data_IF_553672382521
#
_entry.id   IF_553672382521
#
_cell.length_a   1.000
_cell.length_b   1.000
_cell.length_c   1.000
_cell.angle_alpha   90.00
_cell.angle_beta   90.00
_cell.angle_gamma   90.00
#
_symmetry.space_group_name_H-M   'P 1'
#
loop_
_entity.id
_entity.type
_entity.pdbx_description
1 polymer ?
#
# COMPACT_ATOMS: atom_id res chain seq x y z
N UNK A 1 -15.48 12.97 -1.75
CA UNK A 1 -15.28 11.30 -1.78
C UNK A 1 -13.97 11.43 -2.51
N UNK A 2 -13.37 12.15 -3.53
CA UNK A 2 -12.10 12.17 -3.49
C UNK A 2 -11.03 12.73 -2.60
N UNK A 3 -11.80 13.94 -1.72
CA UNK A 3 -10.66 14.39 -0.71
C UNK A 3 -10.63 13.68 0.59
N UNK A 4 -11.83 13.05 0.76
CA UNK A 4 -11.97 11.80 1.52
C UNK A 4 -10.84 10.68 1.88
N UNK A 5 -10.90 10.17 0.72
CA UNK A 5 -9.73 9.50 0.44
C UNK A 5 -8.22 10.06 0.28
N UNK A 6 -8.07 11.21 -0.09
CA UNK A 6 -6.88 11.54 0.28
C UNK A 6 -6.41 12.10 1.68
N UNK A 7 -7.82 11.86 2.61
CA UNK A 7 -7.72 12.60 3.89
C UNK A 7 -6.87 11.66 4.65
N UNK A 8 -8.10 10.15 4.13
CA UNK A 8 -7.59 8.47 4.90
C UNK A 8 -6.19 8.16 4.32
N UNK A 9 -5.90 8.93 2.67
CA UNK A 9 -4.19 8.48 2.43
C UNK A 9 -3.21 8.89 3.32
N UNK A 10 -3.77 10.19 3.94
CA UNK A 10 -2.65 10.82 4.86
C UNK A 10 -2.80 10.45 5.91
N UNK A 11 -3.80 9.75 6.69
CA UNK A 11 -3.92 9.14 7.98
C UNK A 11 -3.24 7.75 8.17
N UNK A 12 -3.46 7.17 6.46
CA UNK A 12 -2.88 5.43 6.56
C UNK A 12 -1.03 5.60 6.65
N UNK A 13 -0.84 7.17 6.23
CA UNK A 13 0.57 7.32 6.36
C UNK A 13 1.35 7.54 7.39
N UNK A 14 0.64 8.15 8.36
CA UNK A 14 0.89 8.64 10.08
C UNK A 14 0.75 7.28 10.74
N UNK A 15 0.05 6.19 10.25
CA UNK A 15 -0.14 4.78 10.58
C UNK A 15 1.00 4.06 10.25
N UNK A 16 1.58 3.95 8.94
CA UNK A 16 2.52 3.38 8.76
C UNK A 16 3.83 3.33 9.29
N UNK A 17 3.80 4.96 9.81
CA UNK A 17 4.94 5.49 10.81
C UNK A 17 5.11 5.19 11.99
N UNK A 18 4.33 4.74 12.45
CA UNK A 18 3.82 4.26 14.00
C UNK A 18 3.89 2.74 14.06
N UNK A 19 3.00 2.14 13.41
CA UNK A 19 2.71 0.68 12.79
C UNK A 19 3.97 -0.28 13.61
N UNK A 20 3.95 -0.92 14.17
CA UNK A 20 4.99 -2.35 14.63
C UNK A 20 4.45 -3.33 13.39
N UNK A 21 5.45 -3.81 13.07
CA UNK A 21 5.76 -4.69 12.61
C UNK A 21 4.74 -5.71 11.67
N UNK A 22 3.99 -6.08 13.30
CA UNK A 22 3.15 -7.42 13.13
C UNK A 22 1.91 -6.07 12.24
N UNK A 23 1.63 -4.93 12.92
CA UNK A 23 -0.03 -4.15 12.46
C UNK A 23 0.58 -3.37 10.79
N UNK A 24 1.83 -3.19 10.67
CA UNK A 24 2.03 -2.77 9.13
C UNK A 24 1.35 -3.52 8.11
N UNK A 25 1.59 -4.91 7.98
CA UNK A 25 0.73 -5.35 6.85
C UNK A 25 -0.98 -5.04 6.50
N UNK A 26 -1.48 -5.14 7.94
CA UNK A 26 -2.66 -4.26 8.25
C UNK A 26 -2.67 -3.27 7.69
N UNK A 27 -2.36 -2.44 7.85
CA UNK A 27 -2.50 -1.11 7.09
C UNK A 27 -2.20 -0.86 5.77
N UNK A 28 -0.97 -1.48 5.26
CA UNK A 28 -0.49 -2.09 3.90
C UNK A 28 -1.96 -2.21 2.84
N UNK A 29 -2.89 -3.17 3.99
CA UNK A 29 -3.54 -3.71 2.92
C UNK A 29 -4.79 -2.54 2.61
N UNK A 30 -5.23 -1.87 3.57
CA UNK A 30 -6.01 -0.53 3.76
C UNK A 30 -5.41 0.38 2.34
N UNK A 31 -4.38 0.60 2.82
CA UNK A 31 -3.40 1.29 1.84
C UNK A 31 -3.72 1.27 0.11
N UNK A 32 -3.57 -0.20 -0.01
CA UNK A 32 -3.98 -0.90 -1.69
C UNK A 32 -5.09 -0.22 -2.03
N UNK A 33 -6.19 -0.59 -1.00
CA UNK A 33 -7.68 -0.47 -1.16
C UNK A 33 -7.47 1.16 -1.36
N UNK A 34 -7.08 1.76 -0.93
CA UNK A 34 -7.77 3.22 -0.80
C UNK A 34 -7.14 3.83 -2.31
N UNK A 35 -6.06 3.49 -2.44
CA UNK A 35 -4.88 3.26 -3.82
C UNK A 35 -5.77 2.99 -4.87
N UNK A 36 -6.47 2.53 -4.80
CA UNK A 36 -7.41 1.46 -5.85
C UNK A 36 -8.65 2.39 -6.32
N UNK A 37 -9.40 2.45 -5.09
CA UNK A 37 -10.27 3.83 -5.28
C UNK A 37 -9.63 4.79 -5.91
N UNK A 38 -9.01 6.18 -5.06
CA UNK A 38 -8.24 6.41 -5.72
C UNK A 38 -7.85 6.59 -7.22
N UNK A 39 -7.32 5.39 -7.79
CA UNK A 39 -7.48 5.62 -9.26
C UNK A 39 -8.73 5.11 -10.09
N UNK A 40 -9.75 4.35 -9.48
CA UNK A 40 -10.66 4.41 -10.22
C UNK A 40 -11.68 5.70 -10.40
N UNK A 41 -11.30 6.54 -9.61
CA UNK A 41 -12.16 7.85 -9.12
C UNK A 41 -11.34 8.66 -10.19
N UNK A 42 -10.32 8.46 -10.88
CA UNK A 42 -9.73 9.23 -11.50
C UNK A 42 -8.55 9.80 -10.88
N UNK A 43 -8.38 9.72 -9.62
CA UNK A 43 -7.68 10.51 -8.31
C UNK A 43 -6.60 10.49 -8.71
N UNK A 44 -5.48 11.83 -8.52
CA UNK A 44 -3.83 11.20 -8.51
C UNK A 44 -3.71 10.34 -7.27
N UNK A 45 -2.48 9.32 -7.62
CA UNK A 45 -2.03 8.92 -6.00
C UNK A 45 -0.92 9.12 -6.19
N UNK A 46 -0.38 9.51 -4.74
CA UNK A 46 0.62 10.06 -4.49
C UNK A 46 2.31 8.96 -4.76
N UNK A 47 3.19 9.53 -5.39
CA UNK A 47 4.37 8.38 -5.34
C UNK A 47 4.77 7.47 -4.23
N UNK A 48 4.64 7.96 -2.87
CA UNK A 48 5.14 7.19 -1.95
C UNK A 48 4.47 6.12 -1.84
N UNK A 49 2.44 6.22 -1.58
CA UNK A 49 1.53 5.31 -1.37
C UNK A 49 2.27 4.19 -2.61
N UNK A 50 2.26 4.45 -3.44
CA UNK A 50 2.53 3.51 -4.33
C UNK A 50 3.21 3.01 -4.44
N UNK A 51 4.43 3.53 -3.85
CA UNK A 51 6.35 2.93 -3.72
C UNK A 51 6.06 2.02 -2.74
N UNK A 52 5.14 1.83 -1.22
CA UNK A 52 5.03 1.20 -0.45
C UNK A 52 3.86 0.13 -0.88
N UNK A 53 3.30 0.12 -1.85
CA UNK A 53 1.94 -1.13 -2.57
C UNK A 53 3.18 -1.82 -3.18
N UNK A 54 3.74 -1.59 -3.61
CA UNK A 54 4.92 -1.94 -4.71
C UNK A 54 5.75 -2.86 -4.04
N UNK A 55 6.97 -1.90 -3.24
CA UNK A 55 7.55 -2.83 -2.43
C UNK A 55 6.77 -3.93 -1.55
N UNK A 56 5.74 -3.98 -0.97
CA UNK A 56 5.02 -5.16 -0.59
C UNK A 56 5.05 -6.38 -1.09
N UNK A 57 4.56 -5.71 -2.71
CA UNK A 57 4.13 -6.60 -3.68
C UNK A 57 6.00 -7.05 -4.04
N UNK A 58 6.44 -6.50 -4.30
CA UNK A 58 8.47 -7.22 -4.52
C UNK A 58 8.75 -7.92 -3.98
N UNK A 59 8.55 -8.00 -2.35
CA UNK A 59 8.99 -8.60 -1.01
C UNK A 59 8.27 -10.12 -1.28
N UNK A 60 6.54 -10.03 -1.95
CA UNK A 60 6.47 -11.16 -1.71
C UNK A 60 6.68 -12.03 -2.83
N UNK A 61 7.02 -11.16 -4.36
CA UNK A 61 7.80 -11.68 -5.30
C UNK A 61 9.08 -12.58 -4.50
N UNK A 62 9.96 -11.97 -4.07
CA UNK A 62 11.59 -12.74 -4.26
C UNK A 62 11.26 -14.02 -3.04
N UNK A 63 10.23 -14.11 -2.33
CA UNK A 63 9.80 -15.79 -1.53
C UNK A 63 9.37 -16.35 -2.40
N UNK A 64 8.70 -16.11 -3.63
CA UNK A 64 7.87 -17.36 -4.55
C UNK A 64 8.95 -17.74 -5.59
N UNK A 65 10.03 -16.65 -5.91
CA UNK A 65 10.73 -17.14 -7.03
C UNK A 65 11.89 -18.61 -6.09
N UNK A 66 12.01 -19.00 -5.32
CA UNK A 66 12.77 -20.03 -4.24
C UNK A 66 12.48 -21.26 -4.29
N UNK A 67 11.59 -21.62 -5.54
CA UNK A 67 11.09 -22.64 -5.32
C UNK A 67 10.73 -23.45 -7.37
N UNK A 68 11.24 -22.82 -8.11
CA UNK A 68 11.89 -23.07 -9.61
C UNK A 68 12.86 -24.34 -9.75
N UNK A 69 12.39 -25.69 -9.40
CA UNK A 69 13.52 -26.92 -9.72
C UNK A 69 14.25 -26.49 -10.69
N UNK A 70 15.52 -26.05 -11.05
CA UNK A 70 16.10 -26.42 -12.33
C UNK A 70 16.25 -28.20 -12.67
#
# INVERSE_FOLDING_TARGET
MLEDLKTRLEELRKDLLIAEAEARPAVLDRLEDVVTQLETHGGKVPAWAREEVEARTDGRVEDQFDNMPV
#
